data_IF_052582857948
#
_entry.id   IF_052582857948
#
_cell.length_a   1.000
_cell.length_b   1.000
_cell.length_c   1.000
_cell.angle_alpha   90.00
_cell.angle_beta   90.00
_cell.angle_gamma   90.00
#
_symmetry.space_group_name_H-M   'P 1'
#
loop_
_entity.id
_entity.type
_entity.pdbx_description
1 polymer ?
#
# COMPACT_ATOMS: atom_id res chain seq x y z
N UNK A 1 -2.86 -4.51 8.28
CA UNK A 1 -4.79 -3.88 7.72
C UNK A 1 -4.96 -4.81 7.09
N UNK A 2 -5.07 -5.82 6.34
CA UNK A 2 -5.89 -6.80 5.27
C UNK A 2 -6.47 -7.89 5.94
N UNK A 3 -6.11 -7.72 7.17
CA UNK A 3 -7.02 -9.02 8.23
C UNK A 3 -8.09 -8.43 8.46
N UNK A 4 -7.58 -6.92 9.12
CA UNK A 4 -8.84 -6.14 9.92
C UNK A 4 -10.10 -5.90 8.55
N UNK A 5 -9.58 -5.63 7.56
CA UNK A 5 -10.22 -5.00 6.77
C UNK A 5 -11.30 -6.14 6.03
N UNK A 6 -10.58 -6.85 5.67
CA UNK A 6 -11.59 -8.50 5.95
C UNK A 6 -12.51 -8.85 6.24
N UNK A 7 -11.72 -8.90 7.75
CA UNK A 7 -12.55 -9.53 9.02
C UNK A 7 -13.88 -8.26 9.04
N UNK A 8 -13.43 -6.99 9.30
CA UNK A 8 -14.69 -6.12 9.60
C UNK A 8 -15.60 -6.25 8.35
N UNK A 9 -15.31 -6.03 7.17
CA UNK A 9 -16.54 -6.13 5.87
C UNK A 9 -17.14 -7.13 5.78
N UNK A 10 -16.16 -8.83 6.30
CA UNK A 10 -16.89 -9.93 6.43
C UNK A 10 -18.20 -9.88 7.55
N UNK A 11 -17.94 -9.26 8.49
CA UNK A 11 -18.58 -9.06 9.92
C UNK A 11 -19.94 -8.28 8.85
N UNK A 12 -19.56 -7.13 9.08
CA UNK A 12 -21.00 -6.11 8.62
C UNK A 12 -21.35 -6.61 7.22
N UNK A 13 -21.33 -7.26 6.33
CA UNK A 13 -21.74 -8.80 5.09
C UNK A 13 -22.85 -9.26 5.92
N UNK A 14 -22.22 -10.13 7.07
CA UNK A 14 -22.96 -11.14 7.97
C UNK A 14 -24.45 -10.40 8.33
N UNK A 15 -23.81 -9.39 9.14
CA UNK A 15 -24.90 -8.58 10.12
C UNK A 15 -25.95 -8.11 9.26
N UNK A 16 -25.50 -7.77 7.84
CA UNK A 16 -26.69 -7.13 6.81
C UNK A 16 -26.37 -5.56 7.32
N UNK A 17 -25.30 -5.16 8.16
CA UNK A 17 -25.09 -3.50 8.06
C UNK A 17 -24.41 -2.85 7.56
N UNK A 18 -23.62 -2.93 6.43
CA UNK A 18 -22.79 -2.68 5.23
C UNK A 18 -23.87 -1.35 5.11
N UNK A 19 -22.68 -0.23 5.36
CA UNK A 19 -22.83 1.13 4.98
C UNK A 19 -23.79 1.21 3.46
N UNK A 20 -24.54 2.43 3.04
CA UNK A 20 -25.05 2.50 1.80
C UNK A 20 -23.79 2.71 0.21
N UNK A 21 -23.11 3.52 0.86
CA UNK A 21 -21.63 3.88 0.19
C UNK A 21 -20.33 3.63 0.58
N UNK A 22 -20.01 2.02 1.11
CA UNK A 22 -19.27 1.53 1.99
C UNK A 22 -17.38 1.98 1.49
N UNK A 23 -16.69 2.34 2.36
CA UNK A 23 -15.02 2.93 1.59
C UNK A 23 -14.37 2.38 2.51
N UNK A 24 -12.94 2.09 1.55
CA UNK A 24 -11.37 1.84 2.49
C UNK A 24 -10.65 2.81 1.66
N UNK A 25 -10.08 3.72 2.69
CA UNK A 25 -8.99 4.46 2.21
C UNK A 25 -7.56 3.79 2.72
N UNK A 26 -6.43 4.02 1.80
CA UNK A 26 -5.44 3.48 1.84
C UNK A 26 -4.37 4.56 1.10
N UNK A 27 -2.83 4.58 1.43
CA UNK A 27 -1.94 4.88 0.62
C UNK A 27 -1.13 4.12 -0.20
N UNK A 28 -0.87 5.08 -1.48
CA UNK A 28 0.25 4.48 -2.28
C UNK A 28 1.32 2.91 -1.90
N UNK A 29 1.97 3.25 -0.59
CA UNK A 29 2.53 2.06 -0.04
C UNK A 29 1.78 0.97 0.55
N UNK A 30 0.65 0.97 1.16
CA UNK A 30 0.20 0.23 1.79
C UNK A 30 0.16 -1.30 0.53
N UNK A 31 0.04 -2.16 1.17
CA UNK A 31 -0.04 -3.51 0.37
C UNK A 31 -1.37 -3.53 -0.65
N UNK A 32 -1.55 -4.08 -1.64
CA UNK A 32 -2.78 -3.71 -2.65
C UNK A 32 -3.49 -4.86 -2.65
N UNK A 33 -3.02 -6.08 -1.83
CA UNK A 33 -4.18 -6.63 -1.52
C UNK A 33 -5.69 -6.36 -1.03
N UNK A 34 -5.87 -4.75 -0.36
CA UNK A 34 -6.87 -4.59 0.10
C UNK A 34 -7.81 -3.68 -1.28
N UNK A 35 -7.19 -3.79 -2.04
CA UNK A 35 -7.30 -3.47 -3.32
C UNK A 35 -8.82 -4.64 -3.87
N UNK A 36 -8.52 -5.72 -3.96
CA UNK A 36 -8.48 -7.08 -4.19
C UNK A 36 -9.45 -7.26 -3.23
N UNK A 37 -9.57 -7.11 -1.79
CA UNK A 37 -10.37 -7.27 -1.16
C UNK A 37 -11.70 -6.41 -0.88
N UNK A 38 -11.62 -4.93 -1.26
CA UNK A 38 -12.40 -3.79 -1.64
C UNK A 38 -13.00 -4.35 -2.62
N UNK A 39 -12.40 -4.86 -3.96
CA UNK A 39 -13.74 -5.54 -4.90
C UNK A 39 -14.11 -6.29 -4.74
N UNK A 40 -14.01 -7.89 -4.16
CA UNK A 40 -14.37 -8.57 -3.78
C UNK A 40 -15.77 -8.55 -2.63
N UNK A 41 -15.84 -7.24 -2.38
CA UNK A 41 -16.99 -7.14 -0.94
C UNK A 41 -17.98 -5.79 -1.83
N UNK A 42 -17.20 -5.02 -3.48
CA UNK A 42 -18.07 -4.14 -4.05
C UNK A 42 -18.05 -3.03 -3.30
N UNK A 43 -16.78 -2.96 -2.24
CA UNK A 43 -16.55 -1.43 -1.46
C UNK A 43 -15.46 -0.38 -2.59
N UNK A 44 -16.23 1.13 -2.42
CA UNK A 44 -15.28 1.94 -2.60
C UNK A 44 -13.69 2.10 -2.01
N UNK A 45 -12.82 2.33 -3.10
CA UNK A 45 -11.48 2.09 -2.34
C UNK A 45 -10.81 3.26 -2.64
N UNK A 46 -10.04 4.12 -1.94
CA UNK A 46 -9.15 5.07 -2.39
C UNK A 46 -7.39 4.85 -1.85
N UNK A 47 -6.62 4.30 -2.64
CA UNK A 47 -5.43 3.82 -2.47
C UNK A 47 -4.25 4.46 -3.19
N UNK A 48 -4.36 5.63 -3.07
CA UNK A 48 -3.68 6.63 -3.95
C UNK A 48 -2.68 7.25 -2.95
N UNK A 49 -3.33 7.18 -2.08
CA UNK A 49 -2.92 8.52 -0.83
C UNK A 49 -1.51 8.57 -0.78
N UNK A 50 -1.26 9.94 -0.95
CA UNK A 50 0.35 10.08 -0.13
C UNK A 50 0.53 9.64 1.07
N UNK A 51 2.07 9.57 1.31
CA UNK A 51 1.82 9.00 3.22
C UNK A 51 1.70 9.86 4.21
N UNK A 52 0.63 9.41 5.56
CA UNK A 52 0.74 9.88 6.43
C UNK A 52 -0.98 10.24 6.65
N UNK A 53 -1.22 10.56 7.59
CA UNK A 53 -2.69 10.28 8.19
C UNK A 53 -3.60 11.53 8.03
N UNK A 54 -2.51 12.69 7.63
CA UNK A 54 -3.62 13.90 7.59
C UNK A 54 -4.56 13.91 6.09
N UNK A 55 -3.68 12.71 4.98
CA UNK A 55 -4.65 13.20 3.94
C UNK A 55 -5.77 12.01 4.07
N UNK A 56 -5.69 10.93 4.77
CA UNK A 56 -7.07 10.27 4.93
C UNK A 56 -8.19 11.23 6.47
N UNK A 57 -7.64 11.37 6.93
CA UNK A 57 -8.73 13.00 7.51
C UNK A 57 -8.67 14.14 6.77
N UNK A 58 -8.51 14.30 5.60
CA UNK A 58 -8.80 14.85 4.40
C UNK A 58 -9.88 14.56 2.99
N UNK A 59 -9.55 13.28 3.19
CA UNK A 59 -10.92 12.57 2.71
C UNK A 59 -12.05 12.48 3.61
N UNK A 60 -11.86 12.41 4.73
CA UNK A 60 -12.48 12.08 5.53
C UNK A 60 -13.62 13.39 5.20
N UNK A 61 -12.97 14.92 5.87
CA UNK A 61 -13.55 15.69 5.74
C UNK A 61 -14.03 16.17 4.19
N UNK A 62 -13.58 16.24 3.17
CA UNK A 62 -14.25 15.88 1.61
C UNK A 62 -15.49 15.37 1.18
N UNK A 63 -15.43 13.89 2.32
CA UNK A 63 -16.61 12.85 2.04
C UNK A 63 -17.93 13.97 3.42
N UNK A 64 -17.21 14.71 4.25
CA UNK A 64 -18.18 15.26 4.92
C UNK A 64 -18.77 16.90 4.35
N UNK A 65 -18.24 17.36 4.02
CA UNK A 65 -18.86 18.63 3.62
C UNK A 65 -18.85 18.77 2.20
N UNK A 66 -18.81 17.96 0.89
CA UNK A 66 -18.86 17.74 -0.23
C UNK A 66 -19.23 16.00 -0.64
N UNK A 67 -19.99 15.17 0.19
CA UNK A 67 -20.10 14.15 -0.09
C UNK A 67 -19.06 13.31 -1.05
N UNK A 68 -18.20 13.79 -1.70
CA UNK A 68 -17.22 13.13 -2.42
C UNK A 68 -15.82 13.18 -2.17
N UNK A 69 -14.97 12.45 -2.53
CA UNK A 69 -13.16 12.64 -2.70
C UNK A 69 -13.14 11.54 -4.14
N UNK A 70 -12.49 12.41 -4.88
CA UNK A 70 -12.16 12.09 -5.91
C UNK A 70 -13.49 11.37 -7.13
N UNK A 71 -13.41 9.91 -7.24
CA UNK A 71 -14.22 8.85 -7.85
C UNK A 71 -15.61 8.29 -6.87
N UNK A 72 -15.06 8.42 -5.46
CA UNK A 72 -15.33 7.70 -4.29
C UNK A 72 -16.55 9.29 -4.09
N UNK A 73 -17.79 8.28 -3.77
CA UNK A 73 -19.24 9.38 -2.83
C UNK A 73 -19.22 8.41 -1.59
N UNK A 74 -20.05 9.09 -1.22
CA UNK A 74 -20.27 9.04 0.36
C UNK A 74 -20.12 10.18 1.74
N UNK A 75 -19.95 9.46 3.35
CA UNK A 75 -20.43 10.42 4.39
C UNK A 75 -19.03 9.93 5.06
N UNK A 76 -18.70 10.36 5.78
CA UNK A 76 -17.77 9.57 6.85
C UNK A 76 -18.38 8.56 8.15
N UNK A 77 -19.69 8.37 7.83
CA UNK A 77 -19.99 6.93 8.26
C UNK A 77 -20.03 5.98 7.38
N UNK A 78 -20.04 5.76 5.98
CA UNK A 78 -19.47 4.80 5.52
C UNK A 78 -18.15 4.54 5.40
N UNK A 79 -16.99 5.34 6.38
CA UNK A 79 -15.68 4.59 6.17
C UNK A 79 -15.67 3.32 6.58
N UNK A 80 -15.55 2.34 6.04
CA UNK A 80 -14.66 0.89 6.75
C UNK A 80 -13.79 0.72 7.36
N UNK A 81 -12.28 1.39 7.17
CA UNK A 81 -11.33 1.18 7.51
C UNK A 81 -10.34 2.04 6.79
N UNK A 82 -9.47 3.33 7.44
CA UNK A 82 -8.36 3.68 6.70
C UNK A 82 -7.47 3.16 7.64
N UNK A 83 -5.95 2.95 6.80
CA UNK A 83 -4.84 2.26 6.92
C UNK A 83 -3.58 2.94 6.45
N UNK A 84 -2.52 2.75 6.97
CA UNK A 84 -1.41 3.01 5.87
C UNK A 84 -0.44 1.95 6.48
N UNK A 85 0.54 1.85 6.14
CA UNK A 85 1.78 0.86 6.13
C UNK A 85 2.42 0.78 7.16
N UNK A 86 2.32 1.86 7.93
CA UNK A 86 3.38 2.32 9.44
C UNK A 86 2.51 1.82 10.62
N UNK A 87 1.49 1.26 10.63
CA UNK A 87 0.47 0.38 11.51
C UNK A 87 0.03 1.61 11.78
N UNK A 88 -0.66 2.40 10.62
CA UNK A 88 -1.63 3.07 10.90
C UNK A 88 -3.13 2.37 10.88
N UNK A 89 -3.92 2.50 11.69
CA UNK A 89 -5.51 2.05 11.54
C UNK A 89 -6.37 2.91 12.27
N UNK A 90 -7.59 3.76 11.03
CA UNK A 90 -8.44 4.36 11.87
C UNK A 90 -9.85 3.36 11.64
N UNK A 91 -10.47 3.16 12.01
CA UNK A 91 -11.96 2.17 12.15
C UNK A 91 -13.12 2.99 12.50
N UNK A 92 -13.04 4.07 12.56
CA UNK A 92 -14.15 4.81 12.58
C UNK A 92 -13.78 6.32 12.44
N UNK A 93 -14.80 7.00 12.12
CA UNK A 93 -14.54 8.34 11.80
C UNK A 93 -14.47 9.36 12.73
N UNK A 94 -15.33 8.87 13.64
CA UNK A 94 -14.55 9.84 15.66
C UNK A 94 -13.70 10.58 15.59
N UNK A 95 -12.70 9.40 15.29
CA UNK A 95 -11.14 9.77 15.85
C UNK A 95 -10.45 9.56 14.53
N UNK A 96 -10.25 10.96 13.43
CA UNK A 96 -10.06 11.27 12.46
C UNK A 96 -8.17 11.28 12.39
N UNK A 97 -7.91 10.07 13.53
CA UNK A 97 -5.98 9.86 13.36
C UNK A 97 -6.16 8.65 13.76
N UNK A 98 -4.80 7.90 13.88
CA UNK A 98 -4.54 6.59 14.49
C UNK A 98 -5.20 6.06 15.40
N UNK A 99 -5.83 5.07 15.04
CA UNK A 99 -6.59 4.55 16.44
C UNK A 99 -6.47 2.92 16.88
N UNK A 100 -5.11 3.30 17.75
CA UNK A 100 -4.36 1.95 18.19
C UNK A 100 -5.33 0.84 19.22
N UNK A 101 -6.09 1.48 19.99
CA UNK A 101 -7.25 1.19 20.78
C UNK A 101 -8.39 0.68 19.53
N UNK A 102 -8.58 0.94 18.67
CA UNK A 102 -9.77 -0.02 18.19
C UNK A 102 -9.24 -1.09 17.19
N UNK A 103 -7.83 -0.84 16.85
CA UNK A 103 -7.06 -2.15 16.04
C UNK A 103 -7.18 -2.89 16.91
N UNK A 104 -6.95 -2.83 17.86
CA UNK A 104 -6.83 -3.74 18.99
C UNK A 104 -7.48 -4.75 19.46
N UNK A 105 -8.86 -4.12 19.40
CA UNK A 105 -10.05 -4.89 19.64
C UNK A 105 -10.33 -5.43 18.61
N UNK A 106 -10.38 -4.80 16.97
CA UNK A 106 -10.64 -5.80 15.64
C UNK A 106 -9.62 -6.62 15.79
N UNK A 107 -8.68 -6.60 15.94
CA UNK A 107 -7.69 -7.76 16.01
C UNK A 107 -8.13 -9.07 17.37
N UNK A 108 -8.24 -8.80 18.40
CA UNK A 108 -9.12 -9.06 19.48
C UNK A 108 -10.24 -9.91 18.75
N UNK A 109 -11.41 -9.72 18.38
CA UNK A 109 -12.50 -9.93 18.07
C UNK A 109 -12.00 -11.14 16.69
N UNK A 110 -11.34 -11.30 15.75
CA UNK A 110 -11.20 -11.50 14.88
C UNK A 110 -10.32 -13.16 15.54
N UNK A 111 -9.09 -12.47 16.70
CA UNK A 111 -8.66 -13.84 17.07
C UNK A 111 -9.44 -14.72 17.81
N UNK A 112 -10.46 -14.25 18.79
CA UNK A 112 -11.37 -14.62 19.37
C UNK A 112 -12.48 -15.35 18.12
N UNK A 113 -12.96 -15.21 17.19
CA UNK A 113 -13.56 -15.82 15.88
C UNK A 113 -12.72 -16.64 15.75
N UNK A 114 -11.53 -16.94 14.70
CA UNK A 114 -10.71 -17.68 14.77
C UNK A 114 -10.89 -18.89 15.98
N UNK A 115 -10.37 -18.61 16.95
CA UNK A 115 -10.40 -19.79 18.10
C UNK A 115 -11.67 -20.38 18.28
N UNK A 116 -12.57 -19.66 18.25
CA UNK A 116 -14.16 -20.48 18.21
C UNK A 116 -13.86 -21.68 17.22
N UNK A 117 -13.63 -20.99 15.90
CA UNK A 117 -13.52 -22.09 14.67
C UNK A 117 -12.34 -23.40 14.91
N UNK A 118 -11.50 -23.56 15.72
CA UNK A 118 -10.36 -24.07 15.82
C UNK A 118 -9.24 -23.91 15.05
N UNK A 119 -9.05 -22.52 14.83
CA UNK A 119 -8.30 -21.93 13.63
C UNK A 119 -7.18 -20.56 14.37
N UNK A 120 -6.26 -20.46 14.05
CA UNK A 120 -5.49 -19.41 14.39
C UNK A 120 -5.30 -18.12 13.37
N UNK A 121 -5.31 -17.05 13.15
CA UNK A 121 -5.14 -15.79 12.68
C UNK A 121 -4.04 -15.73 11.55
N UNK A 122 -3.42 -16.84 11.55
CA UNK A 122 -1.99 -17.45 10.46
C UNK A 122 -3.25 -17.86 9.62
N UNK A 123 -3.88 -19.23 10.16
CA UNK A 123 -4.74 -19.45 9.04
C UNK A 123 -5.48 -18.86 8.44
N UNK A 124 -6.05 -17.61 8.83
CA UNK A 124 -6.71 -16.54 8.39
C UNK A 124 -6.47 -16.09 7.42
N UNK A 125 -4.87 -15.40 7.34
CA UNK A 125 -4.36 -14.55 6.77
C UNK A 125 -3.59 -15.64 5.20
N UNK A 126 -3.31 -16.74 5.63
CA UNK A 126 -3.65 -18.21 4.67
C UNK A 126 -4.44 -18.16 3.66
N UNK A 127 -5.77 -17.96 3.89
CA UNK A 127 -6.58 -18.10 3.36
C UNK A 127 -6.81 -16.90 2.23
N UNK A 128 -7.09 -15.60 3.23
CA UNK A 128 -6.84 -14.41 1.98
C UNK A 128 -5.79 -14.53 1.28
N UNK A 129 -4.16 -14.91 1.63
CA UNK A 129 -3.29 -15.14 0.33
C UNK A 129 -3.87 -16.27 -0.46
N UNK A 130 -4.67 -17.47 -0.43
CA UNK A 130 -5.10 -17.78 -1.54
C UNK A 130 -6.24 -17.26 -2.32
N UNK A 131 -7.24 -16.73 -1.36
CA UNK A 131 -8.16 -16.12 -2.18
C UNK A 131 -7.55 -14.96 -2.81
N UNK A 132 -7.02 -14.07 -2.28
CA UNK A 132 -6.74 -12.40 -2.96
C UNK A 132 -5.41 -12.63 -3.68
N UNK A 133 -4.91 -13.85 -3.45
CA UNK A 133 -3.10 -13.40 -4.15
C UNK A 133 -2.38 -13.38 -2.90
N UNK A 134 -0.71 -14.04 -3.00
CA UNK A 134 -0.07 -13.33 -2.12
C UNK A 134 0.83 -12.21 -2.30
N UNK A 135 0.69 -11.81 -1.91
CA UNK A 135 1.64 -10.20 -1.38
C UNK A 135 2.75 -10.05 -0.64
N UNK A 136 4.15 -9.90 -1.22
CA UNK A 136 4.94 -9.69 0.19
C UNK A 136 5.68 -7.86 -0.38
N UNK A 137 5.85 -7.89 0.45
CA UNK A 137 5.71 -6.51 0.91
C UNK A 137 7.42 -6.27 2.24
N UNK A 138 8.22 -5.27 1.45
CA UNK A 138 9.50 -4.50 1.79
C UNK A 138 9.48 -3.15 2.13
N UNK A 139 10.93 -3.10 2.58
CA UNK A 139 11.21 -1.67 3.39
C UNK A 139 12.69 -1.39 3.17
N UNK A 140 13.01 -0.90 2.16
CA UNK A 140 14.85 -0.51 1.69
C UNK A 140 14.65 0.63 2.58
N UNK A 141 15.83 0.91 3.34
CA UNK A 141 16.35 2.19 3.92
C UNK A 141 17.51 2.77 3.18
N UNK A 142 17.95 3.74 2.69
CA UNK A 142 19.22 4.57 1.56
C UNK A 142 19.11 5.61 2.30
N UNK A 143 20.21 5.10 3.59
CA UNK A 143 20.95 5.84 4.40
C UNK A 143 22.13 6.75 3.58
N UNK A 144 22.03 8.29 4.00
CA UNK A 144 22.95 9.18 3.32
C UNK A 144 23.20 10.25 4.12
N UNK A 145 24.14 9.66 5.39
CA UNK A 145 24.91 10.57 6.05
C UNK A 145 25.62 12.03 5.58
N UNK A 146 25.65 13.10 6.58
CA UNK A 146 26.34 14.46 5.90
C UNK A 146 25.22 15.24 5.38
N UNK A 147 26.66 16.74 5.17
CA UNK A 147 26.02 17.26 4.20
C UNK A 147 25.99 16.89 2.74
N UNK A 148 26.95 16.24 2.45
CA UNK A 148 26.49 15.48 1.04
C UNK A 148 25.62 14.78 0.98
N UNK A 149 25.34 14.21 2.06
CA UNK A 149 24.08 13.12 1.81
C UNK A 149 22.59 13.33 1.47
N UNK A 150 22.28 14.86 1.58
CA UNK A 150 20.96 15.71 1.06
C UNK A 150 21.61 15.69 -0.43
N UNK A 151 22.77 16.43 -0.89
CA UNK A 151 23.29 16.13 -2.32
C UNK A 151 23.00 15.43 -3.34
N UNK A 152 23.41 13.75 -2.44
CA UNK A 152 23.55 12.56 -3.31
C UNK A 152 21.99 12.14 -3.00
N UNK A 153 21.42 12.41 -2.13
CA UNK A 153 19.92 12.17 -1.94
C UNK A 153 19.21 13.10 -3.41
N UNK A 154 19.41 13.98 -3.63
CA UNK A 154 18.62 14.93 -4.50
C UNK A 154 18.99 14.64 -6.02
N UNK A 155 20.62 13.97 -6.40
CA UNK A 155 21.43 13.16 -7.42
C UNK A 155 20.48 12.38 -7.98
N UNK A 156 20.55 11.15 -6.93
CA UNK A 156 19.57 9.79 -6.86
C UNK A 156 18.50 10.21 -7.70
N UNK A 157 17.66 11.03 -6.95
CA UNK A 157 16.41 11.13 -7.18
C UNK A 157 16.23 11.92 -8.36
N UNK A 158 16.88 12.51 -9.21
CA UNK A 158 16.74 13.48 -10.11
C UNK A 158 17.25 12.67 -11.06
N UNK A 159 18.68 11.81 -11.04
CA UNK A 159 18.84 10.77 -11.64
C UNK A 159 18.03 9.44 -12.11
N UNK A 160 17.15 9.45 -11.37
CA UNK A 160 15.97 8.30 -11.22
C UNK A 160 14.68 9.11 -12.64
N UNK A 161 14.68 10.06 -12.39
CA UNK A 161 13.69 10.76 -13.10
C UNK A 161 13.74 10.98 -14.41
N UNK A 162 15.32 11.12 -14.69
CA UNK A 162 15.76 11.60 -16.15
C UNK A 162 15.96 10.57 -16.51
N UNK A 163 16.27 9.67 -16.17
CA UNK A 163 16.84 8.54 -16.72
C UNK A 163 15.77 6.69 -15.82
N UNK A 164 14.87 6.80 -15.65
CA UNK A 164 14.00 5.67 -15.43
C UNK A 164 14.36 4.56 -15.71
N UNK A 165 14.71 3.26 -14.86
CA UNK A 165 14.98 1.97 -15.81
C UNK A 165 14.14 1.29 -16.65
N UNK A 166 14.29 0.49 -17.21
CA UNK A 166 12.98 -0.45 -18.37
C UNK A 166 12.95 -1.62 -17.40
N UNK A 167 13.55 -1.85 -16.53
CA UNK A 167 13.48 -2.93 -16.07
C UNK A 167 14.20 -3.11 -14.81
N UNK A 168 14.07 -4.15 -13.64
CA UNK A 168 14.43 -4.04 -12.05
C UNK A 168 13.72 -5.57 -11.96
N UNK A 169 15.37 -5.98 -11.77
CA UNK A 169 15.24 -7.47 -11.35
C UNK A 169 14.82 -8.34 -12.08
N UNK A 170 14.73 -8.18 -13.67
CA UNK A 170 13.94 -9.07 -14.84
C UNK A 170 12.45 -9.20 -14.99
N UNK A 171 12.68 -7.93 -13.84
CA UNK A 171 10.80 -7.47 -14.14
C UNK A 171 10.87 -5.78 -15.36
N UNK A 172 10.01 -6.28 -16.29
CA UNK A 172 9.74 -5.14 -16.98
C UNK A 172 9.01 -3.70 -16.14
N UNK A 173 9.40 -2.57 -16.47
CA UNK A 173 8.97 -1.89 -15.95
C UNK A 173 7.74 -1.20 -16.55
N UNK A 174 6.30 -1.55 -16.33
CA UNK A 174 5.39 -1.26 -17.14
C UNK A 174 4.62 -0.02 -17.03
N UNK A 175 5.20 0.86 -16.19
CA UNK A 175 4.74 2.63 -15.41
C UNK A 175 5.81 3.10 -14.56
N UNK A 176 5.91 4.13 -15.11
CA UNK A 176 6.91 5.33 -14.03
C UNK A 176 6.36 6.38 -13.67
N UNK A 177 6.00 6.64 -12.13
CA UNK A 177 4.87 8.05 -12.55
C UNK A 177 6.26 9.05 -11.28
N UNK A 178 6.26 9.70 -11.76
CA UNK A 178 6.69 11.20 -10.35
C UNK A 178 5.84 11.98 -10.45
N UNK A 179 5.22 11.95 -8.89
CA UNK A 179 4.38 12.51 -8.44
C UNK A 179 4.38 14.52 -7.89
N UNK A 180 5.59 14.55 -8.80
CA UNK A 180 6.10 16.13 -8.87
C UNK A 180 5.37 16.55 -10.50
N UNK A 181 5.39 15.94 -11.13
CA UNK A 181 4.78 16.05 -12.62
C UNK A 181 3.80 16.76 -12.23
N UNK A 182 3.24 18.05 -12.37
CA UNK A 182 2.17 18.93 -12.51
C UNK A 182 1.17 18.50 -13.66
N UNK A 183 1.88 17.95 -14.62
CA UNK A 183 0.65 16.85 -15.81
C UNK A 183 -0.11 15.98 -15.89
N UNK A 184 0.41 15.51 -14.46
CA UNK A 184 0.27 14.22 -13.61
C UNK A 184 -0.98 13.73 -13.02
N UNK A 185 -1.55 12.86 -12.57
CA UNK A 185 -3.01 12.56 -12.05
C UNK A 185 -2.89 13.72 -10.42
N UNK A 186 -1.73 14.41 -9.63
CA UNK A 186 -2.03 15.20 -8.79
C UNK A 186 -2.28 16.42 -9.33
N UNK A 187 -2.09 17.08 -10.65
CA UNK A 187 -2.10 18.52 -10.92
C UNK A 187 -1.17 19.19 -10.52
N UNK A 188 -1.33 20.44 -10.63
CA UNK A 188 -0.41 22.13 -9.84
C UNK A 188 -0.08 21.52 -8.25
N UNK A 189 0.93 22.11 -7.96
CA UNK A 189 1.59 21.96 -6.19
C UNK A 189 0.28 22.99 -5.80
N UNK A 190 -0.24 22.75 -4.78
CA UNK A 190 -0.95 23.17 -3.53
C UNK A 190 -0.13 24.27 -3.11
N UNK A 191 1.01 23.77 -2.60
CA UNK A 191 1.95 24.82 -2.00
C UNK A 191 3.15 24.13 -1.80
N UNK A 192 3.88 25.10 -0.74
CA UNK A 192 5.52 24.31 -0.68
C UNK A 192 5.57 22.75 0.19
N UNK A 193 4.63 22.53 1.03
CA UNK A 193 4.53 21.46 2.00
C UNK A 193 3.95 20.11 0.73
N UNK A 194 3.13 20.80 -0.19
CA UNK A 194 2.61 19.38 -1.32
C UNK A 194 3.51 19.16 -1.95
N UNK A 195 4.11 20.43 -2.24
CA UNK A 195 5.71 19.68 -3.51
C UNK A 195 6.34 19.30 -2.65
N UNK A 196 6.87 19.17 -0.87
CA UNK A 196 8.01 18.47 -0.20
C UNK A 196 7.13 17.11 -0.19
N UNK A 197 5.85 17.05 0.10
CA UNK A 197 5.28 15.80 0.26
C UNK A 197 5.17 14.57 -0.94
N UNK A 198 5.30 15.45 -2.59
CA UNK A 198 5.45 14.93 -4.25
C UNK A 198 6.70 14.65 -4.29
N UNK A 199 7.73 14.27 -3.93
CA UNK A 199 8.74 13.95 -4.15
C UNK A 199 8.83 12.75 -3.58
N UNK A 200 8.05 11.81 -4.72
CA UNK A 200 7.85 10.22 -4.83
C UNK A 200 8.13 10.18 -6.15
N UNK A 201 8.55 8.63 -6.03
CA UNK A 201 8.17 7.92 -7.48
C UNK A 201 8.09 6.73 -7.74
N UNK A 202 7.18 6.40 -8.29
CA UNK A 202 6.42 4.81 -8.03
C UNK A 202 6.96 4.42 -9.80
N UNK A 203 7.43 3.23 -9.30
CA UNK A 203 7.85 2.33 -10.63
C UNK A 203 7.13 1.20 -10.55
N UNK A 204 5.88 0.65 -11.52
CA UNK A 204 5.22 -0.39 -11.50
C UNK A 204 5.82 -1.64 -12.46
N UNK A 205 6.15 -2.53 -12.20
CA UNK A 205 6.85 -3.63 -12.78
C UNK A 205 6.03 -4.84 -13.05
N UNK A 206 6.20 -5.72 -14.24
CA UNK A 206 5.41 -7.08 -14.08
C UNK A 206 6.10 -8.06 -14.69
N UNK A 207 6.09 -9.09 -14.10
CA UNK A 207 6.86 -10.28 -13.90
C UNK A 207 6.19 -11.32 -14.71
N UNK A 208 6.51 -12.76 -14.51
CA UNK A 208 5.92 -14.01 -15.87
C UNK A 208 4.14 -14.16 -14.81
N UNK A 209 3.53 -14.90 -15.18
CA UNK A 209 2.60 -15.79 -14.71
C UNK A 209 1.43 -15.10 -13.78
N UNK A 210 1.40 -13.82 -14.08
CA UNK A 210 0.44 -12.73 -13.64
C UNK A 210 1.01 -12.06 -12.44
N UNK A 211 2.40 -12.08 -12.15
CA UNK A 211 2.90 -11.64 -10.92
C UNK A 211 3.28 -10.01 -11.64
N UNK A 212 3.36 -9.26 -10.13
CA UNK A 212 3.42 -7.99 -10.66
C UNK A 212 3.87 -7.37 -9.43
N UNK A 213 4.71 -6.20 -9.66
CA UNK A 213 5.76 -5.46 -8.39
C UNK A 213 5.58 -3.51 -8.69
N UNK A 214 5.76 -3.64 -7.54
CA UNK A 214 5.83 -1.79 -7.15
C UNK A 214 7.11 -1.42 -6.27
N UNK A 215 7.91 -0.70 -6.56
CA UNK A 215 8.62 -0.17 -6.21
C UNK A 215 7.64 1.69 -5.72
N UNK A 216 7.93 2.04 -4.30
CA UNK A 216 7.76 3.71 -4.09
C UNK A 216 8.87 3.69 -3.79
N UNK A 217 9.23 5.15 -3.92
CA UNK A 217 10.67 5.59 -3.33
C UNK A 217 10.25 7.02 -3.10
N UNK A 218 10.41 7.30 -1.69
CA UNK A 218 10.29 8.97 -1.22
C UNK A 218 11.35 9.22 -0.40
N UNK A 219 12.16 10.46 -0.15
CA UNK A 219 12.86 10.86 0.46
C UNK A 219 11.85 10.92 2.59
N UNK A 220 12.71 10.88 2.94
CA UNK A 220 12.45 11.13 5.11
C UNK A 220 12.24 12.56 4.83
N UNK A 221 11.39 13.59 5.26
CA UNK A 221 11.10 14.90 5.31
C UNK A 221 12.26 15.42 6.73
N UNK A 222 12.11 14.00 7.78
CA UNK A 222 13.25 14.69 9.14
C UNK A 222 14.63 14.25 9.23
N UNK A 223 14.71 13.46 8.32
CA UNK A 223 15.92 11.98 8.24
C UNK A 223 16.94 11.76 7.26
N UNK A 224 18.27 11.82 7.18
CA UNK A 224 18.94 12.04 5.71
C UNK A 224 18.67 10.74 5.12
N UNK A 225 17.58 10.00 4.45
CA UNK A 225 17.61 8.75 4.43
C UNK A 225 16.36 8.77 3.66
N UNK A 226 16.42 7.90 2.26
CA UNK A 226 15.28 7.80 1.92
C UNK A 226 14.46 6.17 2.03
N UNK A 227 13.14 5.86 2.16
CA UNK A 227 12.55 4.93 1.78
C UNK A 227 12.27 4.11 0.42
N UNK A 228 12.45 3.13 -0.06
CA UNK A 228 11.91 2.41 -0.87
C UNK A 228 10.66 1.28 -0.35
N UNK A 229 9.89 1.58 -0.40
CA UNK A 229 8.53 0.66 -0.39
C UNK A 229 9.05 -0.59 -1.59
N UNK A 230 8.70 -1.51 -1.23
CA UNK A 230 8.48 -2.54 -2.28
C UNK A 230 7.61 -3.49 -2.14
N UNK A 231 6.73 -3.98 -3.29
CA UNK A 231 5.74 -4.89 -3.00
C UNK A 231 5.88 -5.61 -4.40
N UNK A 232 5.37 -7.28 -4.33
CA UNK A 232 5.16 -7.91 -5.21
C UNK A 232 4.31 -9.24 -4.85
N UNK A 233 3.53 -8.86 -5.74
CA UNK A 233 2.14 -10.05 -5.97
C UNK A 233 2.01 -11.19 -6.72
N UNK A 234 1.48 -12.37 -6.57
CA UNK A 234 1.23 -13.33 -7.44
C UNK A 234 -0.85 -12.94 -7.63
N UNK A 235 -1.27 -13.80 -8.55
CA UNK A 235 -2.86 -14.23 -8.72
C UNK A 235 -3.20 -14.98 -7.40
N UNK A 236 -4.42 -14.73 -7.23
CA UNK A 236 -5.21 -15.67 -6.39
C UNK A 236 -4.66 -17.06 -6.75
N UNK A 237 -5.16 -18.38 -5.50
CA UNK A 237 -4.49 -19.76 -5.97
C UNK A 237 -5.84 -20.46 -6.59
N UNK A 238 -5.12 -21.17 -7.79
CA UNK A 238 -6.72 -21.77 -8.41
C UNK A 238 -6.93 -22.97 -7.36
N UNK A 239 -8.10 -23.35 -7.80
CA UNK A 239 -8.97 -24.51 -7.18
C UNK A 239 -7.53 -25.61 -7.61
N UNK A 240 -7.36 -25.43 -8.84
CA UNK A 240 -6.65 -27.02 -9.25
C UNK A 240 -5.04 -26.87 -8.77
N UNK A 241 -5.13 -26.14 -7.75
CA UNK A 241 -3.14 -25.95 -7.53
C UNK A 241 -2.92 -26.45 -6.22
N UNK A 242 -2.03 -27.31 -6.41
CA UNK A 242 -1.81 -28.33 -5.28
C UNK A 242 -1.13 -27.27 -4.17
N UNK A 243 -1.14 -27.78 -3.03
CA UNK A 243 -0.26 -26.96 -1.62
C UNK A 243 1.17 -26.69 -2.05
N UNK A 244 1.69 -27.62 -2.89
CA UNK A 244 3.41 -27.48 -3.23
C UNK A 244 3.49 -26.54 -4.00
N UNK A 245 3.14 -26.56 -5.04
CA UNK A 245 2.91 -25.84 -5.88
C UNK A 245 2.94 -24.33 -5.70
N UNK A 246 1.52 -24.04 -4.69
CA UNK A 246 1.20 -23.10 -4.14
C UNK A 246 2.48 -22.36 -3.00
N UNK A 247 3.17 -23.51 -2.46
CA UNK A 247 4.29 -23.17 -1.86
C UNK A 247 5.10 -22.56 -2.44
N UNK A 248 5.60 -22.82 -3.77
CA UNK A 248 6.53 -22.70 -4.59
C UNK A 248 6.02 -21.49 -5.06
N UNK A 249 4.77 -20.82 -5.32
CA UNK A 249 5.13 -20.02 -5.87
C UNK A 249 4.96 -18.56 -4.86
N UNK A 250 5.00 -18.67 -3.47
CA UNK A 250 4.96 -17.95 -2.76
C UNK A 250 6.82 -17.78 -2.54
N UNK A 251 7.56 -18.84 -2.46
CA UNK A 251 8.88 -18.30 -2.20
C UNK A 251 9.18 -17.99 -3.90
N UNK A 252 8.97 -18.01 -4.92
CA UNK A 252 9.14 -17.63 -6.14
C UNK A 252 9.25 -16.06 -6.11
N UNK A 253 7.45 -15.30 -5.42
CA UNK A 253 7.36 -14.05 -4.80
C UNK A 253 8.12 -13.86 -3.90
N UNK A 254 8.68 -14.23 -2.66
CA UNK A 254 9.75 -13.84 -1.74
C UNK A 254 10.86 -13.57 -2.10
N UNK A 255 11.03 -14.41 -3.32
CA UNK A 255 12.51 -14.30 -3.90
C UNK A 255 12.41 -12.57 -4.83
N UNK A 256 11.66 -12.55 -5.79
CA UNK A 256 11.41 -12.21 -6.85
C UNK A 256 11.22 -10.47 -5.75
N UNK A 257 10.59 -10.52 -4.83
CA UNK A 257 10.41 -9.37 -3.77
C UNK A 257 11.82 -8.70 -2.90
N UNK A 258 12.59 -9.36 -2.87
CA UNK A 258 14.30 -9.03 -2.58
C UNK A 258 15.29 -8.85 -3.58
N UNK A 259 14.87 -9.57 -4.43
CA UNK A 259 15.59 -9.31 -5.65
C UNK A 259 15.44 -7.50 -6.26
N UNK A 260 13.86 -7.21 -6.34
CA UNK A 260 13.71 -6.42 -6.85
C UNK A 260 14.05 -5.09 -5.71
N UNK A 261 13.80 -5.29 -4.51
CA UNK A 261 14.13 -4.17 -3.58
C UNK A 261 16.23 -4.38 -3.52
N UNK A 262 16.65 -5.47 -3.73
CA UNK A 262 17.97 -5.11 -3.63
C UNK A 262 18.98 -4.40 -5.35
N UNK A 263 18.16 -4.55 -6.30
CA UNK A 263 18.96 -4.40 -7.47
C UNK A 263 17.94 -2.64 -7.55
N UNK A 264 16.95 -2.38 -7.82
CA UNK A 264 16.23 -0.90 -6.98
C UNK A 264 17.46 -0.10 -6.21
N UNK A 265 17.66 -0.36 -5.22
CA UNK A 265 18.61 0.14 -4.16
C UNK A 265 19.75 0.15 -4.93
N UNK A 266 20.58 -0.77 -5.48
CA UNK A 266 21.39 -0.43 -6.08
C UNK A 266 21.70 0.03 -7.40
N UNK A 267 20.56 0.47 -8.15
CA UNK A 267 20.40 1.09 -8.97
C UNK A 267 20.09 2.65 -8.89
N UNK A 268 19.75 2.67 -7.82
CA UNK A 268 19.24 3.82 -7.47
C UNK A 268 20.40 4.71 -7.02
N UNK A 269 21.62 4.07 -6.10
CA UNK A 269 22.74 4.47 -5.64
C UNK A 269 23.94 4.55 -6.69
N UNK A 270 23.26 4.37 -7.95
CA UNK A 270 24.32 4.35 -8.60
C UNK A 270 24.45 6.31 -9.18
N UNK A 271 23.27 6.62 -8.89
CA UNK A 271 23.41 8.20 -9.44
C UNK A 271 23.50 9.13 -8.08
N UNK A 272 24.05 8.89 -7.25
CA UNK A 272 24.33 8.83 -5.48
C UNK A 272 25.72 9.51 -5.41
N UNK A 273 27.01 9.30 -6.68
CA UNK A 273 27.82 9.18 -6.60
C UNK A 273 28.31 10.65 -7.34
#
# INVERSE_FOLDING_TARGET
CALLTHFKLSQLTQQGSMPANPVVVTTEVTTGILTRIARHFGVQIVNNLLVGFKYHADVIWQLESTGRYEDVTGTPDDLILASEESHGIMAMPGVRDKDSAVAVLLLAELALTCKRQGRTVVDYLNDLSRQFGYFKNGLENLVMTGIEGKQNMARMLDGLRANPPKAIAGMAVASFEDLRDESGRMGPFKGDTDKAARNFLIFRVAGPNGIAGKVCLRPSGTEPKAKAYVEVSGPPRPVTMTDDAWSKQIAEIDGMAAALGKEFVASAMAFAK
#
